data_IF_910467742702
#
_entry.id   IF_910467742702
#
_cell.length_a   1.000
_cell.length_b   1.000
_cell.length_c   1.000
_cell.angle_alpha   90.00
_cell.angle_beta   90.00
_cell.angle_gamma   90.00
#
_symmetry.space_group_name_H-M   'P 1'
#
loop_
_entity.id
_entity.type
_entity.pdbx_description
1 polymer ?
#
# COMPACT_ATOMS: atom_id res chain seq x y z
N UNK A 1 -69.07 -20.83 -47.68
CA UNK A 1 -68.39 -20.14 -48.56
C UNK A 1 -67.95 -18.60 -47.51
N UNK A 2 -67.05 -18.63 -47.32
CA UNK A 2 -66.16 -16.66 -47.25
C UNK A 2 -65.51 -16.73 -45.65
N UNK A 3 -64.40 -17.02 -45.40
CA UNK A 3 -63.36 -16.90 -44.72
C UNK A 3 -63.22 -15.54 -44.05
N UNK A 4 -63.19 -15.36 -42.84
CA UNK A 4 -62.24 -13.97 -42.49
C UNK A 4 -61.84 -13.97 -41.55
N UNK A 5 -60.10 -14.22 -41.16
CA UNK A 5 -59.70 -13.60 -40.04
C UNK A 5 -59.05 -12.39 -39.90
N UNK A 6 -58.78 -11.96 -38.98
CA UNK A 6 -57.69 -11.16 -38.33
C UNK A 6 -58.37 -10.80 -37.01
N UNK A 7 -57.75 -11.14 -35.86
CA UNK A 7 -56.18 -11.28 -35.56
C UNK A 7 -55.78 -9.79 -34.62
N UNK A 8 -55.91 -10.14 -33.82
CA UNK A 8 -55.81 -8.92 -32.14
C UNK A 8 -54.58 -9.65 -31.66
N UNK A 9 -53.45 -9.07 -31.80
CA UNK A 9 -52.05 -9.73 -31.18
C UNK A 9 -52.28 -8.82 -29.42
N UNK A 10 -52.11 -9.81 -28.84
CA UNK A 10 -51.93 -9.84 -27.43
C UNK A 10 -50.31 -8.74 -27.57
N UNK A 11 -49.75 -7.82 -27.08
CA UNK A 11 -48.58 -7.20 -26.99
C UNK A 11 -48.25 -8.08 -26.13
N UNK A 12 -47.14 -8.72 -25.57
CA UNK A 12 -46.99 -9.08 -24.12
C UNK A 12 -45.53 -8.45 -24.18
N UNK A 13 -44.93 -7.42 -23.28
CA UNK A 13 -43.87 -6.59 -23.22
C UNK A 13 -43.28 -7.87 -22.37
N UNK A 14 -41.91 -7.83 -22.99
CA UNK A 14 -41.12 -8.51 -22.66
C UNK A 14 -40.04 -7.74 -21.80
N UNK A 15 -40.23 -8.14 -20.54
CA UNK A 15 -39.17 -7.10 -19.51
C UNK A 15 -37.76 -7.89 -19.55
N UNK A 16 -37.11 -7.15 -20.56
CA UNK A 16 -36.08 -7.64 -20.66
C UNK A 16 -35.14 -7.39 -19.29
N UNK A 17 -34.56 -8.10 -18.55
CA UNK A 17 -34.16 -8.12 -17.05
C UNK A 17 -32.88 -7.73 -17.78
N UNK A 18 -32.28 -6.58 -18.15
CA UNK A 18 -30.50 -6.64 -17.68
C UNK A 18 -30.04 -7.10 -16.80
N UNK A 19 -29.64 -8.24 -16.49
CA UNK A 19 -29.40 -8.60 -15.36
C UNK A 19 -27.98 -7.80 -15.37
N UNK A 20 -27.73 -6.54 -14.44
CA UNK A 20 -26.30 -6.46 -14.04
C UNK A 20 -25.75 -7.23 -13.90
N UNK A 21 -24.53 -7.52 -14.82
CA UNK A 21 -23.64 -8.60 -14.45
C UNK A 21 -22.63 -7.79 -13.13
N UNK A 22 -22.92 -8.41 -12.05
CA UNK A 22 -22.48 -7.66 -11.27
C UNK A 22 -20.57 -8.28 -11.28
N UNK A 23 -20.04 -7.16 -11.61
CA UNK A 23 -18.47 -7.64 -11.83
C UNK A 23 -18.05 -8.41 -10.79
N UNK A 24 -18.20 -9.55 -10.66
CA UNK A 24 -17.31 -10.35 -9.72
C UNK A 24 -16.05 -10.10 -9.64
N UNK A 25 -15.75 -9.54 -7.82
CA UNK A 25 -14.84 -9.04 -7.98
C UNK A 25 -13.59 -10.15 -8.25
N UNK A 26 -11.72 -9.84 -8.41
CA UNK A 26 -10.56 -10.45 -8.78
C UNK A 26 -11.31 -12.17 -8.15
N UNK A 27 -10.83 -12.96 -8.50
CA UNK A 27 -10.56 -14.41 -8.66
C UNK A 27 -9.39 -14.68 -7.58
N UNK A 28 -9.82 -15.33 -6.56
CA UNK A 28 -8.66 -16.09 -6.13
C UNK A 28 -8.12 -17.21 -6.70
N UNK A 29 -7.03 -17.09 -7.13
CA UNK A 29 -6.39 -17.93 -7.45
C UNK A 29 -4.76 -18.65 -6.92
N UNK A 30 -4.75 -19.60 -7.20
CA UNK A 30 -3.33 -20.39 -7.09
C UNK A 30 -2.13 -19.34 -7.38
N UNK A 31 -1.21 -19.35 -7.17
CA UNK A 31 -0.18 -18.76 -7.49
C UNK A 31 0.33 -19.47 -8.73
N UNK A 32 1.77 -19.33 -9.60
CA UNK A 32 2.52 -18.32 -8.84
C UNK A 32 2.17 -16.54 -9.24
N UNK A 33 3.43 -16.15 -9.24
CA UNK A 33 2.74 -14.57 -9.44
C UNK A 33 3.18 -13.84 -10.63
N UNK A 34 2.80 -13.06 -11.21
CA UNK A 34 3.29 -12.29 -12.82
C UNK A 34 4.60 -12.28 -13.07
N UNK A 35 5.34 -12.11 -11.86
CA UNK A 35 6.53 -12.23 -11.79
C UNK A 35 7.50 -12.75 -10.85
N UNK A 36 7.53 -14.22 -11.11
CA UNK A 36 7.91 -14.73 -9.93
C UNK A 36 9.44 -14.72 -9.12
N UNK A 37 10.08 -14.83 -9.79
CA UNK A 37 11.40 -14.52 -9.79
C UNK A 37 11.64 -13.08 -9.67
N UNK A 38 10.92 -11.90 -9.14
CA UNK A 38 10.47 -10.48 -8.72
C UNK A 38 10.08 -10.72 -7.50
N UNK A 39 9.02 -11.41 -7.44
CA UNK A 39 7.92 -11.14 -6.21
C UNK A 39 8.10 -12.84 -5.33
N UNK A 40 8.67 -12.23 -4.27
CA UNK A 40 8.45 -13.81 -3.48
C UNK A 40 6.78 -13.54 -2.67
N UNK A 41 6.04 -14.65 -2.67
CA UNK A 41 5.13 -14.70 -2.02
C UNK A 41 5.35 -14.25 -0.55
N UNK A 42 4.84 -13.21 0.60
CA UNK A 42 4.80 -13.09 1.96
C UNK A 42 4.78 -14.11 3.04
N UNK A 43 4.21 -15.14 2.18
CA UNK A 43 3.68 -16.30 3.02
C UNK A 43 3.03 -17.36 2.48
N UNK A 44 3.53 -18.83 2.98
CA UNK A 44 2.55 -20.25 2.09
C UNK A 44 1.39 -19.98 1.60
N UNK A 45 0.57 -18.87 2.85
CA UNK A 45 -1.03 -18.42 2.45
C UNK A 45 -1.59 -17.43 1.71
N UNK A 46 -0.12 -16.85 1.14
CA UNK A 46 -0.48 -15.87 0.16
C UNK A 46 -1.43 -15.99 -1.00
N UNK A 47 -2.88 -15.07 -0.78
CA UNK A 47 -3.63 -14.97 -1.76
C UNK A 47 -2.90 -14.28 -3.40
N UNK A 48 -3.56 -15.02 -4.34
CA UNK A 48 -3.11 -14.30 -5.79
C UNK A 48 -4.06 -13.84 -6.26
N UNK A 49 -4.14 -12.79 -7.26
CA UNK A 49 -5.94 -12.28 -7.68
C UNK A 49 -5.45 -12.51 -9.29
N UNK A 50 -6.75 -12.35 -9.59
CA UNK A 50 -6.43 -12.78 -11.62
C UNK A 50 -8.22 -12.01 -11.79
N UNK A 51 -7.62 -10.91 -11.95
CA UNK A 51 -8.62 -9.92 -12.49
C UNK A 51 -9.06 -10.06 -14.05
N UNK A 52 -10.02 -9.63 -14.33
CA UNK A 52 -10.57 -9.45 -15.39
C UNK A 52 -9.57 -8.83 -16.83
N UNK A 53 -9.29 -9.40 -17.71
CA UNK A 53 -8.54 -8.23 -18.49
C UNK A 53 -8.86 -7.21 -18.89
N UNK A 54 -8.35 -6.16 -19.08
CA UNK A 54 -8.95 -4.90 -19.63
C UNK A 54 -7.99 -4.43 -20.84
N UNK A 55 -8.15 -4.10 -21.54
CA UNK A 55 -7.37 -3.25 -22.60
C UNK A 55 -6.92 -2.17 -22.89
N UNK A 56 -5.94 -1.92 -22.35
CA UNK A 56 -5.03 -0.52 -22.25
C UNK A 56 -5.77 0.79 -23.46
N UNK A 57 -5.16 1.85 -23.69
CA UNK A 57 -4.30 2.46 -22.59
C UNK A 57 -4.74 2.78 -21.33
N UNK A 58 -4.41 2.27 -20.05
CA UNK A 58 -4.83 2.58 -18.78
C UNK A 58 -4.90 4.18 -18.46
N UNK A 59 -5.77 3.71 -17.05
CA UNK A 59 -5.82 5.46 -16.21
C UNK A 59 -5.32 4.53 -14.65
N UNK A 60 -3.91 5.11 -14.52
CA UNK A 60 -3.34 4.42 -13.20
C UNK A 60 -2.63 5.99 -12.02
N UNK A 61 -3.08 5.76 -10.68
CA UNK A 61 -3.31 6.64 -9.77
C UNK A 61 -2.15 6.08 -9.09
N UNK A 62 -1.50 7.38 -8.52
CA UNK A 62 -0.81 6.98 -6.73
C UNK A 62 -1.04 7.89 -5.68
N UNK A 63 -1.82 7.44 -4.90
CA UNK A 63 -2.51 7.66 -3.51
C UNK A 63 -1.53 8.03 -2.42
N UNK A 64 -0.50 8.83 -2.33
CA UNK A 64 0.42 8.91 -1.35
C UNK A 64 0.11 9.92 -0.19
N UNK A 65 0.09 9.30 0.88
CA UNK A 65 0.29 9.76 2.61
C UNK A 65 1.11 11.22 2.94
N UNK A 66 2.36 9.92 2.77
CA UNK A 66 3.34 11.07 3.42
C UNK A 66 4.33 11.79 2.68
N UNK A 67 4.94 13.25 2.14
CA UNK A 67 6.33 13.70 2.08
C UNK A 67 7.18 14.39 2.12
N UNK A 68 7.15 14.33 3.32
CA UNK A 68 8.26 15.20 3.83
C UNK A 68 9.43 14.39 4.24
N UNK A 69 10.25 13.24 3.61
CA UNK A 69 11.20 12.72 3.31
C UNK A 69 11.32 12.55 2.29
N UNK A 70 12.71 12.18 2.12
CA UNK A 70 13.88 12.00 0.67
C UNK A 70 13.50 10.45 -0.15
N UNK A 71 12.88 9.83 0.69
CA UNK A 71 12.68 8.67 -0.10
C UNK A 71 10.99 8.47 -0.51
N UNK A 72 9.99 9.28 -0.05
CA UNK A 72 9.09 9.60 -0.58
C UNK A 72 8.94 10.31 -1.52
N UNK A 73 9.78 11.82 -2.39
CA UNK A 73 9.82 12.35 -2.97
C UNK A 73 10.96 11.45 -4.38
N UNK A 74 11.82 10.35 -4.04
CA UNK A 74 12.35 9.61 -4.75
C UNK A 74 11.28 8.63 -5.45
N UNK A 75 10.65 8.08 -4.41
CA UNK A 75 9.79 7.53 -5.14
C UNK A 75 8.73 7.90 -5.76
N UNK A 76 8.52 9.04 -5.79
CA UNK A 76 7.24 9.72 -6.73
C UNK A 76 7.96 9.84 -7.97
N UNK A 77 9.29 10.62 -8.10
CA UNK A 77 9.88 11.33 -9.03
C UNK A 77 10.59 9.47 -10.06
N UNK A 78 10.42 8.46 -9.21
CA UNK A 78 11.16 7.26 -9.49
C UNK A 78 9.54 6.35 -10.64
N UNK A 79 8.19 6.70 -9.91
CA UNK A 79 7.52 6.43 -10.32
C UNK A 79 7.31 6.92 -11.83
N UNK A 80 7.19 8.54 -11.53
CA UNK A 80 6.91 9.45 -12.45
C UNK A 80 7.55 8.95 -14.37
N UNK A 81 9.34 9.18 -13.62
CA UNK A 81 9.76 8.07 -14.94
C UNK A 81 9.71 7.64 -15.13
N UNK A 82 9.02 6.05 -14.75
CA UNK A 82 9.06 5.09 -14.84
C UNK A 82 7.59 4.98 -16.08
N UNK A 83 7.09 5.36 -15.32
CA UNK A 83 5.87 6.12 -16.46
C UNK A 83 5.99 6.86 -17.72
N UNK A 84 6.87 7.39 -17.77
CA UNK A 84 7.35 8.03 -19.24
C UNK A 84 8.60 7.02 -19.98
N UNK A 85 8.61 6.54 -19.65
CA UNK A 85 9.79 5.32 -20.67
C UNK A 85 8.87 5.34 -21.79
N UNK A 86 9.00 4.87 -22.48
CA UNK A 86 8.60 4.92 -24.12
C UNK A 86 7.28 3.63 -24.52
N UNK A 87 7.66 2.43 -23.63
CA UNK A 87 7.10 1.47 -23.72
C UNK A 87 6.28 1.15 -22.77
N UNK A 88 6.31 1.92 -21.28
CA UNK A 88 5.35 2.47 -20.32
C UNK A 88 4.59 3.05 -21.04
N UNK A 89 4.73 4.22 -21.33
CA UNK A 89 4.02 5.72 -21.52
C UNK A 89 2.90 5.33 -22.89
N UNK A 90 3.37 3.84 -23.67
CA UNK A 90 1.98 3.42 -24.54
C UNK A 90 1.19 3.08 -23.75
N UNK A 91 1.46 2.06 -22.93
CA UNK A 91 0.57 1.72 -22.18
C UNK A 91 -0.41 2.86 -21.54
N UNK A 92 -0.60 3.53 -20.80
CA UNK A 92 -0.67 4.33 -20.25
C UNK A 92 -1.72 5.87 -20.61
N UNK A 93 -3.27 6.30 -20.68
CA UNK A 93 -3.86 7.05 -20.97
C UNK A 93 -3.51 8.00 -19.94
N UNK A 94 -3.24 7.69 -18.65
CA UNK A 94 -3.02 8.56 -17.80
C UNK A 94 -2.08 8.06 -16.57
N UNK A 95 -1.61 8.72 -16.23
CA UNK A 95 -0.76 8.39 -14.60
C UNK A 95 -0.92 9.75 -13.81
N UNK A 96 -1.42 9.65 -12.71
CA UNK A 96 -1.99 11.17 -11.66
C UNK A 96 -1.11 10.56 -10.22
N UNK A 97 -0.49 11.53 -9.88
CA UNK A 97 0.02 11.59 -8.14
C UNK A 97 -0.64 12.64 -7.48
N UNK A 98 -1.58 11.84 -6.65
CA UNK A 98 -1.91 13.16 -5.49
C UNK A 98 -1.06 12.48 -3.67
N UNK A 99 -0.44 13.45 -3.70
CA UNK A 99 -0.05 13.76 -2.13
C UNK A 99 -1.34 14.36 -0.90
N UNK A 100 -1.19 13.71 0.24
CA UNK A 100 -2.05 14.19 1.19
C UNK A 100 -1.88 14.40 2.60
N UNK A 101 -0.05 14.34 2.90
CA UNK A 101 0.14 14.48 3.57
C UNK A 101 -0.07 13.53 4.95
N UNK A 102 -0.01 14.31 6.35
CA UNK A 102 -0.81 12.61 7.35
C UNK A 102 -2.16 12.66 7.20
N UNK A 103 -2.72 13.22 6.52
CA UNK A 103 -4.40 13.51 6.07
C UNK A 103 -4.72 11.99 5.74
N UNK A 104 -5.34 11.04 6.38
CA UNK A 104 -5.96 9.84 6.31
C UNK A 104 -7.00 10.14 5.47
N UNK A 105 -8.15 10.83 6.22
CA UNK A 105 -9.30 10.94 5.65
C UNK A 105 -9.33 11.46 3.74
N UNK A 106 -8.41 12.31 3.60
CA UNK A 106 -7.71 12.64 2.69
C UNK A 106 -7.61 12.22 1.54
N UNK A 107 -6.82 11.63 2.11
CA UNK A 107 -6.25 10.05 1.46
C UNK A 107 -7.51 9.40 1.03
N UNK A 108 -8.25 9.02 1.87
CA UNK A 108 -8.99 8.03 1.07
C UNK A 108 -10.44 8.53 0.53
N UNK A 109 -10.58 9.67 0.41
CA UNK A 109 -11.22 10.67 -0.83
C UNK A 109 -10.81 10.87 -1.89
N UNK A 110 -9.41 10.91 -1.88
CA UNK A 110 -8.69 10.82 -3.17
C UNK A 110 -8.49 9.35 -4.10
N UNK A 111 -8.13 8.46 -3.34
CA UNK A 111 -8.98 7.15 -3.53
C UNK A 111 -10.22 6.99 -4.61
N UNK A 112 -11.34 7.69 -3.30
CA UNK A 112 -12.78 7.45 -3.63
C UNK A 112 -12.70 8.55 -5.78
N UNK A 113 -12.42 8.89 -5.53
CA UNK A 113 -12.28 9.94 -6.52
C UNK A 113 -11.15 9.32 -8.02
N UNK A 114 -10.47 8.85 -7.71
CA UNK A 114 -10.30 7.67 -8.79
C UNK A 114 -10.94 6.69 -9.00
N UNK A 115 -11.31 6.44 -8.24
CA UNK A 115 -12.88 5.47 -8.17
C UNK A 115 -13.59 5.60 -9.41
N UNK A 116 -13.99 7.01 -9.19
CA UNK A 116 -15.28 7.16 -9.49
C UNK A 116 -15.00 8.16 -10.74
N UNK A 117 -13.78 8.95 -11.32
CA UNK A 117 -13.17 8.85 -12.35
C UNK A 117 -12.87 8.02 -13.11
N UNK A 118 -13.01 6.53 -12.81
CA UNK A 118 -12.71 5.29 -13.33
C UNK A 118 -11.27 4.68 -13.79
N UNK A 119 -10.74 5.13 -12.99
CA UNK A 119 -8.91 4.91 -12.79
C UNK A 119 -9.58 2.69 -12.76
N UNK A 120 -8.23 2.86 -13.57
CA UNK A 120 -8.16 1.16 -13.63
C UNK A 120 -6.78 0.40 -12.55
N UNK A 121 -6.03 1.05 -12.15
CA UNK A 121 -5.65 0.91 -11.12
C UNK A 121 -5.11 1.95 -10.00
N UNK A 122 -5.20 1.77 -8.61
CA UNK A 122 -4.31 2.94 -7.89
C UNK A 122 -3.38 2.36 -6.79
N UNK A 123 -2.22 2.70 -7.05
CA UNK A 123 -0.73 2.66 -6.22
C UNK A 123 -1.63 3.06 -5.12
N UNK A 124 -1.40 2.71 -3.16
CA UNK A 124 -1.54 3.52 -2.86
C UNK A 124 0.20 3.09 -1.30
N UNK A 125 0.40 4.10 -1.10
CA UNK A 125 0.98 4.28 0.04
C UNK A 125 0.77 4.73 1.51
N UNK A 126 -0.06 3.86 2.34
CA UNK A 126 -1.51 4.09 3.24
C UNK A 126 -0.11 4.74 4.20
N UNK A 127 -1.33 5.98 4.91
CA UNK A 127 -0.77 6.57 6.38
C UNK A 127 -0.64 6.04 7.34
N UNK A 128 -1.99 4.67 7.38
CA UNK A 128 -2.43 3.75 8.71
C UNK A 128 -2.59 2.36 7.60
N UNK A 129 -2.64 1.39 8.14
CA UNK A 129 -3.08 0.06 7.28
C UNK A 129 -4.56 -0.17 7.48
N UNK A 130 -5.14 0.21 8.70
CA UNK A 130 -6.53 -0.12 9.18
C UNK A 130 -7.59 0.71 8.61
N UNK A 131 -7.10 1.49 8.23
CA UNK A 131 -8.38 3.06 8.23
C UNK A 131 -8.90 2.70 6.54
N UNK A 132 -8.57 2.04 5.74
CA UNK A 132 -8.99 1.85 4.69
C UNK A 132 -10.17 0.89 4.04
N UNK A 133 -10.66 0.31 4.87
CA UNK A 133 -11.14 -0.78 4.76
C UNK A 133 -12.68 -0.35 3.88
N UNK A 134 -13.37 0.34 3.44
CA UNK A 134 -14.60 1.00 3.53
C UNK A 134 -14.63 1.46 1.58
N UNK A 135 -13.18 1.96 1.57
CA UNK A 135 -12.56 2.11 0.37
C UNK A 135 -11.87 1.11 -0.61
N UNK A 136 -11.34 0.63 0.59
CA UNK A 136 -11.02 -1.24 -0.42
C UNK A 136 -12.06 -1.67 -0.66
N UNK A 137 -13.08 -2.11 -0.32
CA UNK A 137 -14.27 -3.06 -0.77
C UNK A 137 -14.97 -1.59 -1.68
N UNK A 138 -14.95 -0.77 -1.93
CA UNK A 138 -15.43 -0.02 -3.01
C UNK A 138 -14.55 -0.49 -4.41
N UNK A 139 -13.12 -0.29 -4.13
CA UNK A 139 -12.75 -0.21 -5.50
C UNK A 139 -12.41 -1.84 -5.98
N UNK A 140 -13.27 -2.99 -5.31
CA UNK A 140 -13.51 -4.26 -5.11
C UNK A 140 -14.44 -4.46 -6.10
N UNK A 141 -15.50 -3.99 -5.51
CA UNK A 141 -16.68 -3.59 -6.25
C UNK A 141 -16.69 -3.44 -7.99
N UNK A 142 -16.05 -1.76 -7.93
CA UNK A 142 -16.09 -1.43 -8.94
C UNK A 142 -15.07 -1.77 -10.00
N UNK A 143 -14.41 -2.95 -9.51
CA UNK A 143 -12.98 -3.66 -10.56
C UNK A 143 -11.72 -2.58 -10.57
N UNK A 144 -11.63 -2.36 -9.68
CA UNK A 144 -10.60 -1.05 -9.84
C UNK A 144 -9.12 -1.80 -8.82
N UNK A 145 -8.38 -2.67 -9.98
CA UNK A 145 -7.21 -2.84 -8.70
C UNK A 145 -6.34 -2.28 -7.68
N UNK A 146 -6.20 -2.52 -6.48
CA UNK A 146 -5.56 -1.53 -5.41
C UNK A 146 -4.02 -2.26 -5.12
N UNK A 147 -3.32 -1.35 -5.17
CA UNK A 147 -1.78 -1.95 -4.60
C UNK A 147 -1.28 -1.17 -4.06
N UNK A 148 -1.33 -1.61 -2.94
CA UNK A 148 -0.37 -1.09 -1.79
C UNK A 148 1.33 -1.51 -2.02
N UNK A 149 1.45 0.13 -1.36
CA UNK A 149 3.39 -0.53 -2.00
C UNK A 149 4.07 0.25 -0.94
N UNK A 150 5.25 0.09 0.06
CA UNK A 150 5.46 0.55 1.12
C UNK A 150 5.16 0.33 2.24
N UNK A 151 3.74 1.00 2.57
CA UNK A 151 3.13 0.96 3.52
C UNK A 151 2.07 -0.04 3.34
N UNK A 152 1.51 -1.20 4.20
CA UNK A 152 0.62 -1.94 3.74
C UNK A 152 -0.87 -1.46 3.99
N UNK A 153 -1.85 -1.90 3.26
CA UNK A 153 -3.41 -1.89 3.74
C UNK A 153 -3.77 -3.65 4.55
N UNK A 154 -3.83 -3.41 5.48
CA UNK A 154 -4.14 -4.56 6.47
C UNK A 154 -5.39 -4.97 6.24
N UNK A 155 -5.28 -6.22 4.92
CA UNK A 155 -6.63 -6.67 4.42
C UNK A 155 -6.17 -7.78 3.28
N UNK A 156 -7.21 -8.53 3.19
CA UNK A 156 -7.01 -10.12 2.03
C UNK A 156 -7.79 -9.40 0.76
N UNK A 157 -8.04 -8.09 0.52
CA UNK A 157 -8.91 -7.45 -0.37
C UNK A 157 -7.96 -7.05 -1.73
N UNK A 158 -6.86 -6.63 -0.82
CA UNK A 158 -5.87 -5.93 -2.16
C UNK A 158 -4.96 -6.24 -2.17
N UNK A 159 -3.54 -5.97 -2.94
CA UNK A 159 -2.35 -6.58 -3.08
C UNK A 159 -1.32 -5.45 -2.50
N UNK A 160 -0.57 -6.19 -1.55
CA UNK A 160 0.40 -5.06 -1.17
C UNK A 160 1.54 -5.96 -1.53
N UNK A 161 2.95 -4.84 -2.13
CA UNK A 161 3.86 -5.11 -2.41
C UNK A 161 5.00 -4.55 -1.34
N UNK A 162 6.17 -5.49 -0.85
CA UNK A 162 6.96 -4.76 0.33
C UNK A 162 7.94 -5.32 0.09
N UNK A 163 9.07 -4.82 0.69
CA UNK A 163 10.08 -5.75 1.44
C UNK A 163 10.05 -5.81 3.03
N UNK A 164 10.68 -6.92 3.01
CA UNK A 164 10.94 -7.23 4.56
C UNK A 164 10.98 -6.35 5.74
N UNK A 165 9.96 -5.56 6.26
CA UNK A 165 10.89 -4.20 7.41
C UNK A 165 10.61 -4.54 8.65
N UNK A 166 10.31 -5.92 8.94
CA UNK A 166 10.46 -6.55 10.26
C UNK A 166 12.06 -7.00 9.68
N UNK A 167 12.26 -7.88 9.31
CA UNK A 167 13.66 -8.27 9.11
C UNK A 167 14.74 -7.04 8.69
N UNK A 168 14.20 -6.44 8.39
CA UNK A 168 15.38 -4.79 8.13
C UNK A 168 15.52 -4.52 9.89
N UNK A 169 14.84 -4.33 10.50
CA UNK A 169 14.85 -4.08 11.48
C UNK A 169 15.12 -4.88 12.81
N UNK A 170 15.42 -6.23 12.42
CA UNK A 170 16.28 -7.16 13.04
C UNK A 170 17.50 -7.57 12.59
N UNK A 171 17.95 -7.01 11.30
CA UNK A 171 19.13 -6.57 10.68
C UNK A 171 19.98 -5.83 11.45
N UNK A 172 19.02 -4.89 11.99
CA UNK A 172 19.50 -3.07 12.23
C UNK A 172 20.10 -3.78 14.04
N UNK A 173 19.15 -4.50 14.75
CA UNK A 173 19.57 -5.08 16.32
C UNK A 173 20.29 -6.05 15.98
N UNK A 174 20.51 -6.80 15.33
CA UNK A 174 21.59 -7.93 15.05
C UNK A 174 22.65 -7.02 15.18
N UNK A 175 23.05 -6.11 14.64
CA UNK A 175 24.19 -5.08 13.94
C UNK A 175 24.70 -4.78 15.51
N UNK A 176 23.79 -3.95 16.60
CA UNK A 176 23.72 -3.25 17.39
C UNK A 176 24.17 -4.80 18.58
N UNK A 177 23.57 -5.61 18.72
CA UNK A 177 23.83 -6.87 19.54
C UNK A 177 25.35 -7.35 18.95
N UNK A 178 26.13 -7.44 18.22
CA UNK A 178 27.19 -7.46 17.41
C UNK A 178 28.27 -6.45 17.97
N UNK A 179 27.97 -5.10 18.11
CA UNK A 179 28.93 -3.99 18.57
C UNK A 179 28.70 -3.60 19.72
N UNK A 180 27.75 -3.82 20.31
CA UNK A 180 27.42 -3.14 21.99
C UNK A 180 27.55 -4.62 22.68
N UNK A 181 28.57 -5.29 22.97
CA UNK A 181 28.70 -6.71 23.28
C UNK A 181 28.45 -7.17 24.77
N UNK A 182 28.00 -6.21 25.69
CA UNK A 182 27.53 -5.92 26.68
C UNK A 182 26.18 -5.40 26.87
N UNK A 183 25.33 -4.84 25.71
CA UNK A 183 24.23 -4.13 26.04
C UNK A 183 24.60 -2.78 26.47
N UNK A 184 23.54 -1.46 26.00
CA UNK A 184 23.58 -0.70 26.59
C UNK A 184 22.72 0.36 26.34
N UNK A 185 22.55 1.76 26.33
CA UNK A 185 21.86 2.28 26.53
C UNK A 185 21.64 3.10 24.31
N UNK A 186 20.72 3.16 23.80
CA UNK A 186 20.64 2.89 22.61
C UNK A 186 19.52 4.05 22.16
N UNK A 187 19.72 5.26 20.98
CA UNK A 187 18.67 6.19 20.75
C UNK A 187 17.95 5.00 19.49
N UNK A 188 16.60 4.99 19.59
CA UNK A 188 16.16 4.81 18.43
C UNK A 188 15.18 6.08 17.70
N UNK A 189 15.42 6.52 16.90
CA UNK A 189 15.31 7.68 15.93
C UNK A 189 14.11 6.89 15.38
N UNK A 190 12.53 7.00 15.41
CA UNK A 190 11.21 6.33 14.60
C UNK A 190 10.75 7.19 13.76
N UNK A 191 10.48 6.63 12.77
CA UNK A 191 9.68 7.36 11.78
C UNK A 191 8.38 7.38 12.00
N UNK A 192 7.48 7.44 10.62
CA UNK A 192 6.04 7.69 11.07
C UNK A 192 5.36 7.23 11.52
N UNK A 193 4.95 7.69 12.76
CA UNK A 193 3.85 6.64 13.99
C UNK A 193 2.61 6.26 12.99
N UNK A 194 2.21 5.67 13.09
CA UNK A 194 0.98 4.67 13.01
C UNK A 194 1.02 3.94 11.40
N UNK A 195 2.45 4.38 11.37
CA UNK A 195 2.89 3.30 9.66
C UNK A 195 2.94 2.23 10.11
N UNK A 196 2.57 1.17 9.07
CA UNK A 196 3.23 0.00 8.73
C UNK A 196 4.60 -0.15 9.18
N UNK A 197 5.49 0.04 7.94
CA UNK A 197 6.85 0.55 7.81
C UNK A 197 7.71 0.82 9.39
N UNK A 198 7.04 1.74 9.89
CA UNK A 198 7.99 2.03 11.39
C UNK A 198 7.75 1.10 12.39
N UNK A 199 6.13 0.59 12.58
CA UNK A 199 5.88 -0.44 13.22
C UNK A 199 6.84 -1.94 13.41
N UNK A 200 6.50 -2.27 11.91
CA UNK A 200 7.66 -3.41 11.74
C UNK A 200 9.02 -3.51 11.85
N UNK A 201 9.22 -2.40 11.75
CA UNK A 201 10.54 -1.95 11.93
C UNK A 201 11.75 -2.00 12.96
N UNK A 202 10.74 -1.10 14.43
CA UNK A 202 10.81 -1.46 15.64
C UNK A 202 10.65 -2.48 16.17
N UNK A 203 9.55 -2.83 15.62
CA UNK A 203 9.21 -4.39 16.39
C UNK A 203 10.07 -5.58 16.41
N UNK A 204 10.78 -5.25 15.06
CA UNK A 204 12.23 -6.08 14.88
C UNK A 204 13.51 -6.00 15.33
N UNK A 205 13.64 -4.37 15.40
CA UNK A 205 14.69 -4.12 16.81
C UNK A 205 14.56 -4.88 18.20
N UNK A 206 13.18 -4.47 18.54
CA UNK A 206 12.92 -4.93 19.83
C UNK A 206 13.25 -6.71 20.36
N UNK A 207 12.62 -7.08 19.23
CA UNK A 207 12.44 -9.18 19.25
C UNK A 207 14.09 -9.23 19.19
N UNK A 208 15.05 -8.47 18.46
CA UNK A 208 16.44 -8.65 18.47
C UNK A 208 17.19 -8.19 19.88
N UNK A 209 16.86 -7.41 20.25
CA UNK A 209 17.68 -6.94 21.46
C UNK A 209 16.92 -7.64 22.79
N UNK A 210 15.61 -8.01 23.30
CA UNK A 210 14.82 -8.72 23.90
C UNK A 210 15.22 -10.03 23.59
N UNK A 211 15.17 -10.65 22.82
CA UNK A 211 16.10 -12.06 22.41
C UNK A 211 17.77 -12.41 22.78
N UNK A 212 18.52 -11.71 22.83
CA UNK A 212 19.66 -11.16 22.82
C UNK A 212 20.29 -11.70 24.40
N UNK A 213 19.39 -11.92 25.34
CA UNK A 213 20.01 -11.95 26.44
C UNK A 213 20.78 -10.58 27.24
N UNK A 214 20.88 -9.53 26.63
CA UNK A 214 21.77 -8.70 27.35
C UNK A 214 20.64 -7.70 27.93
N UNK A 215 21.58 -6.55 28.49
CA UNK A 215 20.29 -5.46 29.01
C UNK A 215 20.60 -4.14 28.28
N UNK A 216 19.37 -4.11 27.62
CA UNK A 216 19.30 -2.50 26.85
C UNK A 216 18.16 -1.86 27.23
N UNK A 217 18.74 -0.52 27.39
CA UNK A 217 17.90 0.38 27.33
C UNK A 217 17.87 1.37 26.36
N UNK A 218 16.71 1.18 25.95
CA UNK A 218 16.26 1.79 24.62
C UNK A 218 15.65 3.26 24.49
N UNK A 219 15.83 4.28 24.43
CA UNK A 219 15.21 5.99 24.36
C UNK A 219 14.43 5.41 23.21
N UNK A 220 13.71 6.33 22.94
CA UNK A 220 13.16 6.17 21.50
C UNK A 220 12.24 7.68 20.92
N UNK A 221 12.61 8.57 20.04
CA UNK A 221 12.11 9.37 19.95
C UNK A 221 11.95 9.71 18.19
N UNK A 222 10.54 10.37 17.59
CA UNK A 222 10.03 10.11 16.67
C UNK A 222 10.98 11.52 15.74
N UNK A 223 11.45 11.28 14.66
CA UNK A 223 11.86 11.62 13.84
C UNK A 223 11.11 11.90 12.62
N UNK A 224 10.19 10.96 12.47
CA UNK A 224 9.29 11.00 10.94
C UNK A 224 10.11 10.92 9.61
N UNK A 225 11.16 10.45 9.67
CA UNK A 225 11.90 10.31 8.43
C UNK A 225 12.13 11.49 8.08
N UNK A 226 12.00 12.47 8.70
CA UNK A 226 12.15 14.05 8.40
C UNK A 226 13.53 14.37 8.98
N UNK A 227 14.51 15.12 7.87
CA UNK A 227 15.94 15.23 8.29
C UNK A 227 15.66 16.19 9.20
N UNK A 228 15.44 17.40 9.44
CA UNK A 228 15.17 18.27 10.45
C UNK A 228 14.10 18.22 11.47
N UNK A 229 13.57 17.09 11.36
CA UNK A 229 12.76 16.45 12.87
C UNK A 229 13.59 15.65 13.44
N UNK A 230 14.23 14.84 12.78
CA UNK A 230 14.88 13.71 13.45
C UNK A 230 16.44 14.58 14.02
N UNK A 231 17.30 15.55 13.34
CA UNK A 231 18.23 16.12 14.02
C UNK A 231 17.92 17.19 15.00
N UNK A 232 16.82 17.68 15.23
CA UNK A 232 16.10 18.05 16.63
C UNK A 232 15.71 17.25 17.39
N UNK A 233 15.22 16.11 17.20
CA UNK A 233 14.73 15.00 18.28
C UNK A 233 16.02 14.26 18.73
N UNK A 234 17.10 13.66 17.92
CA UNK A 234 18.38 13.41 18.12
C UNK A 234 19.06 14.21 19.15
N UNK A 235 19.06 15.62 18.78
CA UNK A 235 19.60 16.56 19.79
C UNK A 235 18.89 16.77 21.34
N UNK A 236 17.47 16.97 21.30
CA UNK A 236 16.90 17.10 22.26
C UNK A 236 17.62 15.74 23.64
N UNK A 237 17.14 13.97 23.00
CA UNK A 237 17.60 13.20 23.72
C UNK A 237 18.78 13.29 23.96
N UNK A 238 19.71 13.53 22.97
CA UNK A 238 21.36 13.41 23.55
C UNK A 238 21.38 14.53 24.82
N UNK A 239 20.94 15.46 24.30
CA UNK A 239 21.29 16.89 25.60
C UNK A 239 20.33 16.17 26.92
N UNK A 240 19.43 15.10 26.94
CA UNK A 240 18.19 15.04 28.31
C UNK A 240 18.68 13.60 28.78
N UNK A 241 19.29 12.38 27.56
CA UNK A 241 19.10 11.32 28.08
C UNK A 241 20.74 10.59 27.51
N UNK A 242 21.33 11.39 26.87
CA UNK A 242 22.36 11.04 26.83
C UNK A 242 23.88 10.86 28.05
N UNK A 243 24.95 10.59 28.02
CA UNK A 243 25.68 9.80 26.61
C UNK A 243 24.32 8.43 25.95
N UNK A 244 24.31 8.06 24.84
CA UNK A 244 24.13 6.73 24.22
C UNK A 244 25.41 6.15 23.73
N UNK A 245 25.58 4.50 23.43
CA UNK A 245 26.39 3.71 23.29
C UNK A 245 26.22 3.42 21.94
#
# INVERSE_FOLDING_TARGET
MIKSLVGGVIAATAFVMLGSSAIAGPEVVKGPAAEPDCFAPWAADTQFFKFPKKDGPYRIALANGYIANTWRIQMIQTAKAYAAQPDVAKKLKEFKVVSTGEDVPAQISAINNFIDSGFDAIVVNAQNPTAFGPVIKRAKEAGVVLVAFDNILDTKDAINVNVDQKGLGELWGKWLVAHVPNGGKVLEVRGVAGTSVDTDRHNGIHEVLDGSGKKWNVTEVVGKWDDGVAQKATADAIATSGPFD
#
